data_IF_702076037010
#
_entry.id   IF_702076037010
#
_cell.length_a   1.000
_cell.length_b   1.000
_cell.length_c   1.000
_cell.angle_alpha   90.00
_cell.angle_beta   90.00
_cell.angle_gamma   90.00
#
_symmetry.space_group_name_H-M   'P 1'
#
loop_
_entity.id
_entity.type
_entity.pdbx_description
1 polymer ?
#
# COMPACT_ATOMS: atom_id res chain seq x y z
N UNK A 1 -20.06 1.24 78.70
CA UNK A 1 -20.01 1.58 77.05
C UNK A 1 -18.59 1.65 76.10
N UNK A 2 -17.92 0.94 75.64
CA UNK A 2 -17.10 1.23 74.99
C UNK A 2 -17.38 0.86 73.29
N UNK A 3 -16.93 1.95 72.84
CA UNK A 3 -17.08 2.34 71.24
C UNK A 3 -16.02 1.20 70.26
N UNK A 4 -16.43 0.47 69.54
CA UNK A 4 -15.44 -0.08 68.74
C UNK A 4 -15.63 0.59 67.76
N UNK A 5 -14.41 0.99 67.36
CA UNK A 5 -13.83 1.47 65.76
C UNK A 5 -13.64 0.70 65.16
N UNK A 6 -14.86 0.71 63.95
CA UNK A 6 -14.34 0.14 62.92
C UNK A 6 -13.38 1.32 61.64
N UNK A 7 -12.50 0.36 61.48
CA UNK A 7 -11.61 0.66 60.40
C UNK A 7 -12.03 0.38 59.21
N UNK A 8 -12.56 0.74 57.78
CA UNK A 8 -12.88 0.19 56.63
C UNK A 8 -11.20 0.69 55.89
N UNK A 9 -10.47 -0.45 55.68
CA UNK A 9 -9.74 0.03 54.37
C UNK A 9 -9.90 0.00 53.09
N UNK A 10 -10.16 1.06 52.60
CA UNK A 10 -10.58 0.90 51.26
C UNK A 10 -9.08 0.90 50.08
N UNK A 11 -8.90 -0.14 49.41
CA UNK A 11 -7.93 -0.60 48.95
C UNK A 11 -8.04 0.29 47.87
N UNK A 12 -7.73 1.37 47.24
CA UNK A 12 -7.46 2.24 46.03
C UNK A 12 -6.98 1.31 45.13
N UNK A 13 -7.38 0.59 44.17
CA UNK A 13 -6.57 -0.04 42.74
C UNK A 13 -6.65 1.15 42.01
N UNK A 14 -4.99 1.42 42.16
CA UNK A 14 -4.89 2.64 40.80
C UNK A 14 -4.82 1.38 39.57
N UNK A 15 -5.78 1.60 38.83
CA UNK A 15 -5.37 0.72 37.42
C UNK A 15 -4.39 1.71 37.02
N UNK A 16 -3.08 1.91 36.82
CA UNK A 16 -1.77 1.89 35.91
C UNK A 16 -2.47 1.38 34.35
N UNK A 17 -3.37 2.52 33.70
CA UNK A 17 -3.22 2.72 32.68
C UNK A 17 -1.72 2.45 32.05
N UNK A 18 -1.52 1.61 31.42
CA UNK A 18 0.16 1.37 30.80
C UNK A 18 -0.51 1.90 29.75
N UNK A 19 0.11 3.32 29.13
CA UNK A 19 0.40 4.04 28.21
C UNK A 19 1.66 3.74 28.29
N UNK A 20 1.42 2.44 27.05
CA UNK A 20 2.72 1.89 25.74
C UNK A 20 2.94 3.76 25.22
N UNK A 21 3.81 4.05 25.93
CA UNK A 21 4.49 5.35 25.33
C UNK A 21 5.10 4.91 24.73
N UNK A 22 4.84 5.95 23.21
CA UNK A 22 5.60 5.70 22.31
C UNK A 22 7.07 6.09 22.28
N UNK A 23 7.91 5.10 22.66
CA UNK A 23 9.20 4.54 22.91
C UNK A 23 9.55 5.61 21.39
N UNK A 24 10.58 6.05 21.63
CA UNK A 24 11.12 7.08 20.13
C UNK A 24 11.84 5.69 19.62
N UNK A 25 11.70 4.62 18.88
CA UNK A 25 11.85 4.17 17.98
C UNK A 25 13.69 3.68 17.30
N UNK A 26 14.38 3.23 18.60
CA UNK A 26 15.81 3.45 18.63
C UNK A 26 16.09 3.10 17.33
N UNK A 27 17.69 3.80 17.15
CA UNK A 27 17.33 3.13 15.31
C UNK A 27 17.90 1.73 14.82
N UNK A 28 17.99 0.64 15.85
CA UNK A 28 17.55 -1.07 15.54
C UNK A 28 16.45 -1.53 15.56
N UNK A 29 15.66 -2.05 14.97
CA UNK A 29 14.62 -2.92 15.52
C UNK A 29 15.18 -3.88 16.12
N UNK A 30 14.56 -5.10 17.44
CA UNK A 30 15.12 -5.79 17.97
C UNK A 30 15.78 -7.01 16.96
N UNK A 31 16.43 -7.55 17.11
CA UNK A 31 16.60 -9.12 16.83
C UNK A 31 15.64 -9.99 16.44
N UNK A 32 15.14 -10.21 15.25
CA UNK A 32 14.17 -11.57 15.14
C UNK A 32 15.14 -12.46 14.34
N UNK A 33 14.45 -13.71 14.86
CA UNK A 33 14.38 -14.86 14.41
C UNK A 33 13.80 -15.32 13.00
N UNK A 34 14.10 -15.04 11.37
CA UNK A 34 13.69 -15.60 9.99
C UNK A 34 13.64 -16.73 9.82
N UNK A 35 12.86 -17.45 8.92
CA UNK A 35 12.76 -18.98 8.95
C UNK A 35 11.80 -19.08 7.43
N UNK A 36 12.43 -20.10 6.08
CA UNK A 36 11.18 -20.61 5.84
C UNK A 36 10.77 -21.82 6.11
N UNK A 37 9.87 -21.94 6.49
CA UNK A 37 8.91 -23.39 7.14
C UNK A 37 8.03 -23.97 6.37
N UNK A 38 8.75 -25.44 6.78
CA UNK A 38 7.79 -26.61 5.86
C UNK A 38 7.38 -27.86 6.43
N UNK A 39 6.83 -28.81 6.26
CA UNK A 39 6.10 -29.77 6.76
C UNK A 39 4.87 -29.70 7.92
N UNK A 40 4.35 -30.72 8.68
CA UNK A 40 3.28 -30.55 8.97
C UNK A 40 3.22 -29.22 10.09
N UNK A 41 1.53 -28.94 10.24
CA UNK A 41 1.78 -27.80 11.38
C UNK A 41 1.01 -28.31 12.20
N UNK A 42 1.15 -28.47 13.30
CA UNK A 42 0.35 -29.13 14.86
C UNK A 42 -0.14 -27.87 15.62
N UNK A 43 -1.13 -27.56 16.41
CA UNK A 43 -1.82 -26.90 16.89
C UNK A 43 -2.43 -27.71 17.87
N UNK A 44 -1.83 -27.41 19.31
CA UNK A 44 -2.76 -28.00 20.44
C UNK A 44 -2.91 -29.30 20.11
N UNK A 45 -1.97 -30.11 19.78
CA UNK A 45 -2.24 -32.02 18.99
C UNK A 45 -2.82 -31.52 18.07
N UNK A 46 -3.66 -31.23 17.24
CA UNK A 46 -4.43 -30.93 16.20
C UNK A 46 -3.56 -31.00 14.63
N UNK A 47 -3.38 -31.79 14.16
CA UNK A 47 -2.69 -31.86 12.65
C UNK A 47 -3.34 -30.55 11.94
N UNK A 48 -2.95 -29.36 11.42
CA UNK A 48 -3.72 -28.56 10.59
C UNK A 48 -3.30 -28.09 9.71
N UNK A 49 -2.48 -29.50 8.78
CA UNK A 49 -1.94 -29.66 7.52
C UNK A 49 -0.35 -29.78 7.35
N UNK A 50 0.06 -30.06 6.10
CA UNK A 50 1.26 -29.83 5.52
C UNK A 50 1.52 -28.55 5.07
N UNK A 51 2.44 -27.74 5.22
CA UNK A 51 3.09 -26.49 4.50
C UNK A 51 3.95 -27.13 3.91
N UNK A 52 3.42 -26.96 2.73
CA UNK A 52 4.05 -27.84 1.16
C UNK A 52 5.28 -27.06 0.61
N UNK A 53 6.48 -27.16 0.35
CA UNK A 53 7.52 -26.93 -0.10
C UNK A 53 6.99 -25.81 -1.70
N UNK A 54 6.47 -26.32 -2.21
CA UNK A 54 5.95 -25.27 -2.99
C UNK A 54 4.95 -23.64 -2.83
N UNK A 55 4.39 -24.20 -1.15
CA UNK A 55 3.85 -22.91 -1.42
C UNK A 55 5.22 -22.01 -0.26
N UNK A 56 6.28 -22.93 0.29
CA UNK A 56 6.96 -22.15 0.78
C UNK A 56 7.03 -21.25 2.02
N UNK A 57 6.91 -21.05 2.69
CA UNK A 57 6.52 -19.81 3.41
C UNK A 57 7.70 -19.68 4.40
N UNK A 58 8.49 -18.41 3.82
CA UNK A 58 9.36 -17.89 4.58
C UNK A 58 8.72 -16.34 5.43
N UNK A 59 9.29 -16.38 6.75
CA UNK A 59 8.64 -15.77 8.06
C UNK A 59 9.67 -15.50 8.75
N UNK A 60 9.32 -14.48 9.49
CA UNK A 60 10.23 -13.89 11.13
C UNK A 60 9.07 -13.63 12.20
N UNK A 61 9.58 -14.41 13.32
CA UNK A 61 8.87 -14.40 14.56
C UNK A 61 7.84 -13.14 14.88
N UNK A 62 9.11 -11.62 14.65
CA UNK A 62 8.44 -10.12 15.01
C UNK A 62 7.44 -10.11 14.28
N UNK A 63 6.79 -10.60 13.21
CA UNK A 63 5.83 -10.10 11.99
C UNK A 63 4.80 -11.75 11.92
N UNK A 64 5.12 -12.67 13.09
CA UNK A 64 3.95 -13.55 12.62
C UNK A 64 2.66 -13.41 12.76
N UNK A 65 2.02 -12.32 14.00
CA UNK A 65 0.62 -12.03 14.09
C UNK A 65 0.20 -11.21 13.09
N UNK A 66 0.76 -10.73 12.01
CA UNK A 66 0.44 -9.51 10.55
C UNK A 66 0.34 -10.76 9.79
N UNK A 67 1.77 -11.87 9.60
CA UNK A 67 1.50 -12.49 8.91
C UNK A 67 0.26 -13.87 8.88
N UNK A 68 -0.17 -14.47 10.11
CA UNK A 68 -1.13 -15.28 10.16
C UNK A 68 -2.23 -14.45 9.88
N UNK A 69 -2.84 -13.28 10.22
CA UNK A 69 -3.78 -12.83 9.54
C UNK A 69 -3.80 -12.56 8.09
N UNK A 70 -2.56 -12.26 7.39
CA UNK A 70 -2.77 -12.38 5.34
C UNK A 70 -2.56 -13.20 4.89
N UNK A 71 -1.81 -14.51 5.48
CA UNK A 71 -1.70 -15.30 4.94
C UNK A 71 -2.61 -16.12 4.00
N UNK A 72 -2.69 -16.82 3.05
CA UNK A 72 -3.75 -17.85 2.59
C UNK A 72 -3.05 -19.70 2.57
N UNK A 73 -2.21 -19.34 3.62
CA UNK A 73 -1.49 -21.04 4.12
C UNK A 73 -2.90 -21.53 4.28
N UNK A 74 -3.32 -22.75 4.31
CA UNK A 74 -4.34 -23.75 4.73
C UNK A 74 -4.02 -23.91 5.95
N UNK A 75 -2.97 -25.18 5.96
CA UNK A 75 -2.37 -25.26 7.40
C UNK A 75 -2.83 -24.10 8.78
N UNK A 76 -2.12 -23.18 8.38
CA UNK A 76 -1.79 -21.66 9.31
C UNK A 76 -3.40 -21.14 9.83
N UNK A 77 -4.21 -21.17 8.30
CA UNK A 77 -5.13 -20.28 8.64
C UNK A 77 -6.51 -21.55 9.55
N UNK A 78 -6.07 -23.11 9.35
CA UNK A 78 -6.79 -24.08 9.99
C UNK A 78 -6.32 -23.68 11.65
N UNK A 79 -5.36 -24.05 11.99
CA UNK A 79 -4.53 -23.39 13.15
C UNK A 79 -5.47 -22.63 14.07
N UNK A 80 -5.56 -21.30 13.22
CA UNK A 80 -6.05 -20.13 13.58
C UNK A 80 -7.42 -20.54 14.54
N UNK A 81 -8.22 -21.21 13.56
CA UNK A 81 -9.08 -21.40 13.82
C UNK A 81 -9.32 -22.31 15.49
N UNK A 82 -8.42 -22.94 16.03
CA UNK A 82 -8.43 -23.51 17.10
C UNK A 82 -8.05 -22.80 18.02
N UNK A 83 -7.15 -21.52 17.71
CA UNK A 83 -6.55 -20.40 18.39
C UNK A 83 -5.01 -19.89 18.05
N UNK A 84 -5.58 -18.53 18.39
CA UNK A 84 -4.40 -17.20 17.85
C UNK A 84 -3.38 -17.56 18.30
N UNK A 85 -2.99 -17.59 19.77
CA UNK A 85 -2.11 -17.68 20.48
C UNK A 85 -1.22 -18.79 20.16
N UNK A 86 -2.08 -19.64 20.35
CA UNK A 86 -1.38 -21.60 20.00
C UNK A 86 -1.06 -21.29 18.82
N UNK A 87 -1.32 -20.97 17.57
CA UNK A 87 -0.70 -20.88 16.27
C UNK A 87 0.20 -20.31 16.19
N UNK A 88 0.43 -19.20 16.56
CA UNK A 88 1.41 -18.18 16.73
C UNK A 88 2.65 -18.95 17.78
N UNK A 89 2.50 -19.87 18.89
CA UNK A 89 3.46 -20.91 19.69
C UNK A 89 4.02 -21.78 18.42
N UNK A 90 2.92 -22.47 18.15
CA UNK A 90 3.57 -23.88 17.28
C UNK A 90 4.19 -22.95 15.63
N UNK A 91 3.85 -21.83 15.18
CA UNK A 91 4.82 -21.41 14.39
C UNK A 91 6.23 -20.94 14.82
N UNK A 92 6.45 -20.14 16.15
CA UNK A 92 7.18 -19.89 16.50
C UNK A 92 8.31 -21.02 16.68
N UNK A 93 8.32 -21.92 17.50
CA UNK A 93 8.57 -23.45 17.28
C UNK A 93 8.94 -23.76 16.09
N UNK A 94 8.17 -23.59 14.79
CA UNK A 94 8.73 -24.71 14.04
C UNK A 94 10.04 -23.57 13.06
N UNK A 95 9.92 -22.19 13.11
CA UNK A 95 10.82 -21.44 12.78
C UNK A 95 11.82 -21.46 13.59
N UNK A 96 12.04 -21.88 15.02
CA UNK A 96 13.10 -21.94 15.85
C UNK A 96 13.71 -23.57 15.44
N UNK A 97 13.00 -24.16 15.25
CA UNK A 97 13.16 -25.36 14.79
C UNK A 97 13.71 -25.82 13.48
N UNK A 98 13.83 -24.65 12.84
CA UNK A 98 14.11 -24.70 11.09
C UNK A 98 15.80 -25.10 11.31
N UNK A 99 16.55 -25.44 10.04
CA UNK A 99 17.75 -26.04 10.12
C UNK A 99 18.55 -24.98 9.72
N UNK A 100 19.60 -25.09 9.87
CA UNK A 100 20.44 -23.88 10.03
C UNK A 100 20.87 -22.92 8.79
N UNK A 101 20.21 -23.97 7.52
CA UNK A 101 20.52 -23.54 6.11
C UNK A 101 19.16 -22.53 6.01
N UNK A 102 18.25 -22.95 6.73
CA UNK A 102 16.61 -22.47 6.61
C UNK A 102 16.15 -21.20 7.48
N UNK A 103 17.21 -21.02 8.38
CA UNK A 103 17.10 -19.72 9.26
C UNK A 103 17.69 -19.08 9.95
N UNK A 104 17.82 -18.11 9.87
CA UNK A 104 18.70 -16.69 10.51
C UNK A 104 18.20 -15.31 11.51
N UNK A 105 19.06 -15.36 12.47
CA UNK A 105 18.79 -14.31 13.23
C UNK A 105 19.73 -12.86 12.16
N UNK A 106 18.18 -12.23 12.29
CA UNK A 106 18.18 -11.25 11.46
C UNK A 106 18.06 -9.73 12.03
N UNK A 107 18.47 -8.47 12.20
CA UNK A 107 18.57 -7.32 12.40
C UNK A 107 18.55 -6.44 10.98
N UNK A 108 16.78 -6.16 11.29
CA UNK A 108 16.25 -4.88 10.13
C UNK A 108 16.78 -3.59 10.75
N UNK A 109 16.60 -2.98 9.77
CA UNK A 109 16.82 -1.42 10.06
C UNK A 109 15.57 -0.63 10.41
N UNK A 110 15.47 0.05 10.96
CA UNK A 110 14.39 0.87 11.49
C UNK A 110 13.76 1.87 10.27
N UNK A 111 11.72 1.25 10.64
CA UNK A 111 11.40 1.89 9.55
C UNK A 111 11.26 0.80 8.43
N UNK A 112 11.45 -0.77 8.78
CA UNK A 112 11.15 -1.52 7.70
C UNK A 112 10.25 -2.27 8.29
N UNK A 113 9.75 -3.74 7.61
CA UNK A 113 8.88 -4.67 7.47
C UNK A 113 9.60 -5.59 7.17
N UNK A 114 10.14 -6.83 8.28
CA UNK A 114 10.73 -7.91 7.34
C UNK A 114 9.85 -8.52 5.73
N UNK A 115 10.67 -8.91 5.49
CA UNK A 115 10.51 -9.64 3.94
C UNK A 115 11.32 -10.55 3.52
N UNK A 116 11.41 -11.75 4.85
CA UNK A 116 11.85 -12.89 4.34
C UNK A 116 11.71 -13.85 2.75
N UNK A 117 12.78 -14.59 2.51
CA UNK A 117 12.43 -14.81 1.40
C UNK A 117 14.05 -16.19 1.25
N UNK A 118 13.67 -17.24 0.17
CA UNK A 118 14.51 -18.63 0.17
C UNK A 118 16.07 -17.72 0.41
N UNK A 119 16.03 -16.98 -0.85
CA UNK A 119 17.54 -16.35 -1.26
C UNK A 119 17.98 -15.42 -0.25
N UNK A 120 17.07 -14.71 0.65
CA UNK A 120 17.36 -13.74 1.43
C UNK A 120 16.57 -13.61 2.72
N UNK A 121 17.14 -14.60 3.39
CA UNK A 121 16.29 -14.82 5.03
C UNK A 121 16.35 -13.23 5.52
N UNK A 122 16.70 -12.30 5.62
CA UNK A 122 17.16 -11.07 6.43
C UNK A 122 16.21 -10.23 5.49
N UNK A 123 15.48 -10.54 4.48
CA UNK A 123 15.42 -9.59 3.27
C UNK A 123 14.08 -8.51 3.83
N UNK A 124 13.41 -7.69 3.75
CA UNK A 124 13.42 -6.77 4.07
C UNK A 124 12.41 -5.50 3.31
N UNK A 125 11.39 -5.09 3.61
CA UNK A 125 10.97 -4.18 2.96
C UNK A 125 11.25 -2.68 3.87
N UNK A 126 11.24 -1.55 3.48
CA UNK A 126 10.89 -0.01 3.74
C UNK A 126 9.30 0.24 4.19
N UNK A 127 9.58 0.85 5.09
CA UNK A 127 7.91 1.12 5.68
C UNK A 127 7.17 2.04 4.32
N UNK A 128 6.46 2.48 4.23
CA UNK A 128 5.94 3.41 3.64
C UNK A 128 6.65 5.20 3.60
N UNK A 129 7.00 5.74 2.97
CA UNK A 129 8.09 6.91 3.04
C UNK A 129 9.08 6.78 3.12
N UNK A 130 9.87 5.60 3.72
CA UNK A 130 11.28 5.32 3.31
C UNK A 130 11.59 4.79 1.87
N UNK A 131 13.10 4.80 2.18
CA UNK A 131 13.63 3.78 0.65
C UNK A 131 14.83 3.22 1.50
N UNK A 132 15.72 2.23 0.48
CA UNK A 132 16.83 1.40 1.33
C UNK A 132 17.65 2.14 0.32
N UNK A 133 19.01 2.61 1.58
CA UNK A 133 20.39 3.25 0.82
C UNK A 133 21.22 2.60 1.63
N UNK A 134 22.26 2.09 1.31
CA UNK A 134 23.39 1.36 2.11
C UNK A 134 23.06 -0.01 3.11
N UNK A 135 21.68 -0.47 2.75
CA UNK A 135 21.52 -1.25 3.59
C UNK A 135 20.19 -0.65 5.13
N UNK A 136 20.24 0.40 5.01
CA UNK A 136 19.02 1.35 5.65
C UNK A 136 18.22 1.37 5.36
N UNK A 137 16.78 1.61 5.95
CA UNK A 137 15.47 2.28 4.90
C UNK A 137 15.67 3.59 6.00
N UNK A 138 15.83 4.44 5.09
CA UNK A 138 16.25 6.08 5.13
C UNK A 138 14.94 6.82 4.94
N UNK A 139 14.34 7.60 5.86
CA UNK A 139 13.64 8.88 4.60
C UNK A 139 14.16 9.53 4.10
N UNK A 140 13.48 9.66 2.62
CA UNK A 140 13.80 10.89 1.98
C UNK A 140 14.13 12.08 2.71
N UNK A 141 15.39 12.67 3.25
CA UNK A 141 15.55 13.75 3.48
C UNK A 141 15.95 14.32 2.28
N UNK A 142 15.95 15.27 1.71
CA UNK A 142 16.85 16.16 0.61
C UNK A 142 18.11 15.90 1.00
N UNK A 143 18.73 15.52 0.38
CA UNK A 143 20.77 16.25 0.21
C UNK A 143 20.46 17.69 -0.17
N UNK A 144 20.72 18.61 0.98
CA UNK A 144 20.53 19.90 0.90
C UNK A 144 20.16 20.30 2.62
N UNK A 145 20.96 20.87 3.28
CA UNK A 145 21.01 21.71 4.17
C UNK A 145 20.57 20.86 5.71
N UNK A 146 21.72 20.65 6.11
CA UNK A 146 21.63 20.36 8.30
C UNK A 146 21.31 21.71 8.50
N UNK A 147 19.89 21.80 9.17
CA UNK A 147 19.81 23.31 10.01
C UNK A 147 17.98 23.04 10.36
N UNK A 148 18.04 22.35 11.50
CA UNK A 148 17.34 23.01 12.69
C UNK A 148 15.78 22.87 12.18
N UNK A 149 15.14 21.55 12.74
CA UNK A 149 13.80 21.44 13.52
C UNK A 149 12.66 22.73 13.20
N UNK A 150 11.94 21.66 12.33
CA UNK A 150 10.72 22.11 12.56
C UNK A 150 9.45 20.97 12.65
N UNK A 151 9.22 20.34 13.13
CA UNK A 151 8.05 19.19 13.62
C UNK A 151 7.05 20.22 12.55
N UNK A 152 6.44 19.43 11.19
CA UNK A 152 5.44 20.06 10.23
C UNK A 152 5.28 18.43 9.39
N UNK A 153 3.74 18.44 9.44
CA UNK A 153 3.12 17.44 8.52
C UNK A 153 2.81 18.00 7.85
N UNK A 154 4.50 17.14 6.27
CA UNK A 154 4.58 18.12 5.19
C UNK A 154 5.17 17.00 4.14
N UNK A 155 4.14 15.75 3.81
CA UNK A 155 4.67 14.97 2.71
C UNK A 155 4.14 15.48 1.64
N UNK A 156 3.00 16.41 1.44
CA UNK A 156 2.91 17.78 0.74
C UNK A 156 4.09 18.28 -0.01
N UNK A 157 5.02 18.92 0.56
CA UNK A 157 6.53 19.38 0.04
C UNK A 157 7.44 18.31 -0.33
N UNK A 158 7.59 17.55 -0.37
CA UNK A 158 8.60 16.36 -0.67
C UNK A 158 8.15 15.54 -2.32
N UNK A 159 6.70 15.78 -1.97
CA UNK A 159 6.37 15.36 -3.78
C UNK A 159 6.23 15.94 -4.36
N UNK A 160 5.79 17.40 -4.22
CA UNK A 160 5.89 18.66 -4.99
C UNK A 160 7.26 19.10 -5.59
N UNK A 161 8.28 18.90 -4.43
CA UNK A 161 9.76 18.79 -5.35
C UNK A 161 9.74 17.92 -6.30
N UNK A 162 9.34 16.64 -6.23
CA UNK A 162 10.09 15.50 -7.13
C UNK A 162 9.04 15.79 -8.64
N UNK A 163 7.64 16.33 -8.21
CA UNK A 163 7.19 16.47 -9.60
C UNK A 163 7.55 17.62 -10.52
N UNK A 164 7.63 18.51 -9.81
CA UNK A 164 8.45 19.65 -10.47
C UNK A 164 9.86 19.22 -11.10
N UNK A 165 10.61 18.30 -10.54
CA UNK A 165 12.17 18.21 -11.10
C UNK A 165 11.55 16.83 -12.35
N UNK A 166 10.54 16.33 -12.38
CA UNK A 166 9.97 15.26 -13.64
C UNK A 166 9.61 16.60 -14.65
N UNK A 167 9.01 17.18 -13.79
CA UNK A 167 8.42 18.01 -15.22
C UNK A 167 9.50 18.54 -16.38
N UNK A 168 10.85 19.48 -15.22
CA UNK A 168 11.77 19.90 -16.01
C UNK A 168 12.46 18.92 -16.90
N UNK A 169 11.91 17.68 -16.92
CA UNK A 169 12.71 16.36 -17.85
C UNK A 169 11.71 16.51 -19.25
N UNK A 170 10.71 16.99 -19.34
CA UNK A 170 9.75 17.05 -20.43
C UNK A 170 9.99 18.55 -21.01
N UNK A 171 9.61 17.96 -22.55
CA UNK A 171 9.54 19.24 -23.76
C UNK A 171 8.47 20.08 -23.31
N UNK A 172 9.19 21.55 -23.39
CA UNK A 172 7.98 22.27 -22.82
C UNK A 172 6.20 22.17 -24.07
N UNK A 173 5.19 22.40 -22.82
CA UNK A 173 4.03 21.70 -23.54
C UNK A 173 3.86 20.49 -22.64
N UNK A 174 4.50 19.48 -22.23
CA UNK A 174 4.39 18.20 -22.01
C UNK A 174 4.06 18.41 -20.47
N UNK A 175 3.23 17.50 -19.89
CA UNK A 175 3.16 17.19 -18.22
C UNK A 175 3.85 15.92 -18.29
N UNK A 176 4.82 15.82 -16.75
CA UNK A 176 4.97 14.68 -16.04
C UNK A 176 3.85 13.78 -15.54
N UNK A 177 3.09 13.23 -16.01
CA UNK A 177 2.66 11.93 -15.17
C UNK A 177 2.66 10.53 -14.54
N UNK A 178 2.40 10.46 -13.66
CA UNK A 178 2.16 9.60 -12.86
C UNK A 178 1.71 8.17 -13.46
N UNK A 179 2.69 6.57 -13.88
CA UNK A 179 2.45 5.62 -14.28
C UNK A 179 1.50 4.62 -13.27
N UNK A 180 0.08 4.48 -13.66
CA UNK A 180 -0.70 3.96 -12.80
C UNK A 180 0.35 2.12 -12.73
N UNK A 181 -0.13 1.99 -11.68
CA UNK A 181 0.35 0.07 -11.45
C UNK A 181 1.73 0.08 -11.75
N UNK A 182 2.82 1.16 -11.47
CA UNK A 182 4.19 0.72 -11.45
C UNK A 182 4.39 0.52 -9.91
N UNK A 183 5.58 -0.20 -9.82
CA UNK A 183 6.41 -0.54 -8.56
C UNK A 183 6.58 0.32 -7.67
N UNK A 184 6.88 1.39 -8.26
CA UNK A 184 7.53 2.68 -7.85
C UNK A 184 6.45 3.68 -8.02
N UNK A 185 6.55 4.33 -6.43
CA UNK A 185 5.57 5.82 -6.55
C UNK A 185 6.34 6.52 -7.33
N UNK A 186 7.59 6.86 -7.85
CA UNK A 186 7.82 7.77 -8.75
C UNK A 186 8.09 7.48 -10.32
N UNK A 187 7.44 6.66 -10.61
CA UNK A 187 7.76 6.29 -12.08
C UNK A 187 6.85 7.05 -12.87
N UNK A 188 7.36 8.07 -13.61
CA UNK A 188 6.60 8.86 -14.52
C UNK A 188 6.85 8.94 -15.81
N UNK A 189 6.08 9.25 -16.70
CA UNK A 189 5.99 9.82 -18.27
C UNK A 189 5.86 10.87 -18.57
N UNK A 190 6.63 11.55 -19.62
CA UNK A 190 5.73 12.66 -20.51
C UNK A 190 4.90 12.56 -21.23
N UNK A 191 3.91 13.29 -21.11
CA UNK A 191 2.52 13.35 -21.83
C UNK A 191 2.21 14.64 -22.44
N UNK A 192 1.84 14.57 -23.79
CA UNK A 192 0.95 15.99 -24.32
C UNK A 192 -0.36 16.04 -23.66
N UNK A 193 -0.80 16.54 -22.32
CA UNK A 193 -2.04 16.68 -22.30
C UNK A 193 -2.90 17.59 -23.16
N UNK A 194 -2.68 18.02 -23.91
CA UNK A 194 -3.13 18.67 -24.63
C UNK A 194 -3.78 17.95 -25.93
N UNK A 195 -3.12 16.86 -26.21
CA UNK A 195 -3.98 15.47 -27.56
C UNK A 195 -4.07 14.30 -27.11
N UNK A 196 -3.60 14.13 -25.82
CA UNK A 196 -3.84 12.54 -25.12
C UNK A 196 -5.30 12.13 -25.10
N UNK A 197 -5.38 10.94 -24.92
CA UNK A 197 -6.86 10.36 -24.94
C UNK A 197 -7.41 10.24 -23.56
N UNK A 198 -6.40 9.52 -22.63
CA UNK A 198 -6.31 9.10 -21.51
C UNK A 198 -5.74 9.94 -20.55
N UNK A 199 -5.40 11.00 -20.85
CA UNK A 199 -4.61 11.70 -19.94
C UNK A 199 -5.30 13.64 -20.65
N UNK A 200 -6.32 13.23 -20.89
CA UNK A 200 -6.68 14.80 -21.48
C UNK A 200 -6.99 15.71 -20.63
N UNK A 201 -6.33 17.17 -20.61
CA UNK A 201 -6.44 18.32 -20.25
C UNK A 201 -5.67 18.36 -18.53
N UNK A 202 -4.74 17.24 -18.52
CA UNK A 202 -4.13 17.17 -17.04
C UNK A 202 -3.87 15.43 -16.99
N UNK A 203 -3.14 14.67 -16.43
CA UNK A 203 -2.96 13.63 -15.86
C UNK A 203 -4.06 12.98 -14.74
N UNK A 204 -4.64 11.63 -15.71
CA UNK A 204 -5.23 10.86 -14.66
C UNK A 204 -5.22 9.97 -13.53
N UNK A 205 -4.17 10.15 -13.21
CA UNK A 205 -3.46 9.70 -12.14
C UNK A 205 -2.49 10.26 -11.28
N UNK A 206 -2.95 9.87 -9.99
CA UNK A 206 -2.76 10.76 -8.76
C UNK A 206 -0.93 10.48 -8.28
N UNK A 207 -0.09 11.47 -8.03
CA UNK A 207 1.02 11.62 -6.99
C UNK A 207 2.06 12.94 -7.79
N UNK A 208 1.79 13.08 -9.02
CA UNK A 208 2.51 14.19 -9.65
C UNK A 208 2.00 15.26 -9.89
N UNK A 209 0.83 15.15 -10.32
CA UNK A 209 -0.14 16.10 -10.90
C UNK A 209 -0.80 17.01 -10.34
N UNK A 210 -0.98 16.68 -8.74
CA UNK A 210 -1.76 17.10 -7.71
C UNK A 210 -0.99 18.11 -7.46
N UNK A 211 0.44 18.38 -8.01
CA UNK A 211 1.45 18.82 -7.38
C UNK A 211 2.21 19.77 -7.79
N UNK A 212 2.34 19.98 -9.22
CA UNK A 212 2.65 20.73 -10.34
C UNK A 212 1.68 21.70 -10.57
N UNK A 213 -0.02 21.58 -9.37
CA UNK A 213 -0.80 22.61 -10.33
C UNK A 213 -1.52 22.21 -11.34
N UNK A 214 -1.24 20.96 -12.25
CA UNK A 214 -1.61 20.64 -12.93
C UNK A 214 -3.56 20.34 -12.61
N UNK A 215 -4.57 20.66 -14.09
CA UNK A 215 -5.81 20.01 -14.02
C UNK A 215 -5.71 18.81 -13.89
N UNK A 216 -6.91 18.27 -13.43
CA UNK A 216 -6.90 16.67 -13.25
C UNK A 216 -7.80 16.26 -14.46
N UNK A 217 -6.45 15.35 -15.30
CA UNK A 217 -6.98 14.96 -16.38
C UNK A 217 -8.58 14.10 -16.54
N UNK A 218 -8.92 14.09 -17.58
CA UNK A 218 -9.73 12.83 -18.15
C UNK A 218 -9.68 12.27 -18.87
N UNK A 219 -9.90 11.04 -18.98
CA UNK A 219 -9.65 9.71 -20.03
C UNK A 219 -11.13 9.76 -20.87
N UNK A 220 -10.77 10.26 -21.97
CA UNK A 220 -12.36 10.46 -22.92
C UNK A 220 -12.77 9.72 -23.16
N UNK A 221 -11.88 8.51 -23.59
CA UNK A 221 -12.70 6.84 -24.37
C UNK A 221 -13.54 6.32 -23.22
N UNK A 222 -13.55 7.10 -21.90
CA UNK A 222 -15.03 6.41 -21.10
C UNK A 222 -16.01 7.45 -21.06
N UNK A 223 -15.99 8.07 -21.78
CA UNK A 223 -17.56 8.69 -22.12
C UNK A 223 -17.88 7.82 -22.53
N UNK A 224 -19.54 7.30 -22.20
CA UNK A 224 -20.73 6.44 -22.64
C UNK A 224 -20.91 6.72 -23.83
N UNK A 225 -20.99 5.26 -24.90
CA UNK A 225 -21.75 5.59 -26.05
C UNK A 225 -21.04 5.86 -27.34
N UNK A 226 -19.80 6.44 -27.04
CA UNK A 226 -19.05 7.34 -28.01
C UNK A 226 -18.33 6.18 -28.82
N UNK A 227 -18.23 6.29 -30.41
CA UNK A 227 -17.62 5.91 -31.36
C UNK A 227 -16.49 6.43 -32.09
N UNK A 228 -16.20 7.93 -31.65
CA UNK A 228 -14.92 8.62 -32.14
C UNK A 228 -14.85 9.83 -30.83
N UNK A 229 -13.98 10.24 -30.40
CA UNK A 229 -13.57 11.11 -29.26
C UNK A 229 -12.01 11.51 -29.83
N UNK A 230 -11.75 12.58 -29.45
CA UNK A 230 -10.59 13.18 -29.50
C UNK A 230 -10.26 14.32 -27.97
N UNK A 231 -8.67 14.29 -27.77
CA UNK A 231 -8.54 15.69 -27.17
C UNK A 231 -7.65 16.75 -27.32
N UNK A 232 -9.07 17.91 -27.55
CA UNK A 232 -8.65 18.97 -28.76
C UNK A 232 -8.24 20.36 -27.66
N UNK A 233 -7.17 20.44 -27.33
CA UNK A 233 -6.59 21.49 -26.34
C UNK A 233 -6.88 21.06 -24.50
N UNK A 234 -7.02 19.92 -24.50
CA UNK A 234 -6.87 19.35 -23.11
C UNK A 234 -8.64 19.60 -22.65
N UNK A 235 -9.41 19.18 -23.56
CA UNK A 235 -10.94 19.38 -23.29
C UNK A 235 -11.23 17.76 -24.80
N UNK A 236 -12.33 16.98 -23.89
CA UNK A 236 -12.84 15.73 -24.89
C UNK A 236 -13.80 16.66 -25.90
N UNK A 237 -13.81 16.40 -27.07
CA UNK A 237 -14.63 16.64 -28.14
C UNK A 237 -15.10 15.36 -28.60
N UNK A 238 -16.21 14.97 -28.54
CA UNK A 238 -17.05 13.61 -29.27
C UNK A 238 -17.08 14.13 -30.52
N UNK A 239 -16.86 13.35 -31.77
CA UNK A 239 -17.05 13.30 -32.58
C UNK A 239 -18.45 12.81 -33.25
N UNK A 240 -18.08 11.80 -33.18
CA UNK A 240 -19.21 10.70 -32.97
C UNK A 240 -19.80 9.69 -32.25
N UNK A 241 -21.03 9.27 -32.14
CA UNK A 241 -21.59 8.52 -31.10
C UNK A 241 -21.82 7.12 -31.96
N UNK A 242 -22.37 6.16 -31.22
CA UNK A 242 -22.60 4.55 -31.45
C UNK A 242 -24.22 4.59 -32.35
N UNK A 243 -23.98 3.51 -33.22
CA UNK A 243 -25.71 3.62 -33.39
C UNK A 243 -27.23 3.97 -32.79
N UNK A 244 -27.53 4.53 -32.53
CA UNK A 244 -28.95 5.01 -31.82
C UNK A 244 -28.71 5.96 -31.00
N UNK A 245 -27.38 6.47 -30.86
CA UNK A 245 -27.14 7.73 -30.07
C UNK A 245 -26.85 9.25 -30.93
N UNK A 246 -26.74 10.30 -30.43
CA UNK A 246 -25.98 11.61 -30.72
C UNK A 246 -25.22 12.57 -29.68
N UNK A 247 -24.78 12.92 -30.34
CA UNK A 247 -23.71 14.17 -29.86
C UNK A 247 -24.51 15.22 -29.25
N UNK A 248 -24.17 15.46 -28.26
CA UNK A 248 -25.08 16.69 -26.91
C UNK A 248 -24.13 17.01 -26.33
N UNK A 249 -23.75 17.90 -26.62
CA UNK A 249 -21.95 18.70 -25.69
C UNK A 249 -20.86 18.07 -25.69
N UNK A 250 -20.81 17.49 -24.95
CA UNK A 250 -19.37 16.61 -24.75
C UNK A 250 -19.63 14.58 -24.54
N UNK A 251 -20.96 14.38 -24.83
CA UNK A 251 -22.08 13.42 -24.33
C UNK A 251 -22.73 12.62 -25.48
N UNK A 252 -22.76 11.38 -25.42
CA UNK A 252 -23.64 10.69 -26.46
C UNK A 252 -24.86 10.36 -25.58
N UNK A 253 -26.08 10.67 -26.00
CA UNK A 253 -27.69 10.32 -25.55
C UNK A 253 -28.34 9.60 -26.56
N UNK A 254 -29.14 8.98 -26.46
CA UNK A 254 -30.26 8.09 -26.77
C UNK A 254 -31.18 9.32 -28.40
N UNK A 255 -30.88 8.99 -29.26
CA UNK A 255 -31.19 9.32 -30.16
C UNK A 255 -33.28 9.16 -30.40
N UNK A 256 -33.83 10.18 -29.26
CA UNK A 256 -35.12 9.17 -29.57
C UNK A 256 -35.90 9.61 -30.62
N UNK A 257 -35.29 9.87 -32.12
CA UNK A 257 -35.35 10.24 -33.10
C UNK A 257 -36.29 8.68 -33.86
N UNK A 258 -34.50 8.08 -33.01
CA UNK A 258 -34.53 6.85 -33.75
C UNK A 258 -35.56 5.77 -33.49
N UNK A 259 -36.39 6.01 -32.23
CA UNK A 259 -37.51 4.83 -31.86
C UNK A 259 -38.55 5.30 -32.51
N UNK A 260 -38.80 6.65 -32.63
CA UNK A 260 -40.16 6.87 -33.36
C UNK A 260 -40.14 6.64 -34.92
N UNK A 261 -39.04 5.84 -35.41
CA UNK A 261 -39.11 5.35 -36.78
C UNK A 261 -39.77 3.80 -36.57
N UNK A 262 -39.20 3.09 -35.63
CA UNK A 262 -39.87 1.82 -35.67
C UNK A 262 -41.34 2.06 -34.79
N UNK A 263 -41.91 2.36 -34.78
CA UNK A 263 -43.18 2.70 -33.78
C UNK A 263 -44.69 2.94 -35.04
N UNK A 264 -44.10 3.31 -36.54
CA UNK A 264 -44.75 3.97 -37.38
C UNK A 264 -44.66 2.64 -38.59
N UNK A 265 -44.40 1.29 -38.50
CA UNK A 265 -44.32 0.32 -39.05
C UNK A 265 -44.92 -1.29 -38.84
N UNK A 266 -46.07 -0.61 -38.06
CA UNK A 266 -47.19 -1.83 -38.01
C UNK A 266 -48.75 -1.87 -38.05
#
# INVERSE_FOLDING_TARGET
MRFLLTIAALAVIAHGAIIEGLAPRTSRSPETVCACVSGSLVVRGVNCGTIDVKEEICTCVSVLTDFSRSTSCKPIRSGWKIGQSETITALTDKIHGCKPSDKRTCTHPAFSTPNCRRSDLCGYKCDDGYFSYNGECKRSLPSGTAGRGKRSSDTRVVDDYWGREAQKSCKTGWTACGIPGSSSSRAWECIDTSSDLESCGGCTADTISSLTGSTTGVDCTLIPDVADVACIKGKCAVRRCLPGFKVVGTACVEDASLFRVASSGL
#
